data_IF_257420776446
#
_entry.id   IF_257420776446
#
_cell.length_a   1.000
_cell.length_b   1.000
_cell.length_c   1.000
_cell.angle_alpha   90.00
_cell.angle_beta   90.00
_cell.angle_gamma   90.00
#
_symmetry.space_group_name_H-M   'P 1'
#
loop_
_entity.id
_entity.type
_entity.pdbx_description
1 polymer ?
#
# COMPACT_ATOMS: atom_id res chain seq x y z
N UNK A 1 -38.84 -9.84 6.55
CA UNK A 1 -37.80 -9.20 5.47
C UNK A 1 -36.68 -9.10 5.58
N UNK A 2 -36.45 -9.73 4.23
CA UNK A 2 -35.13 -10.40 4.30
C UNK A 2 -34.23 -8.75 4.55
N UNK A 3 -33.19 -9.00 4.64
CA UNK A 3 -32.16 -8.03 5.16
C UNK A 3 -31.09 -8.08 3.71
N UNK A 4 -30.46 -6.41 3.67
CA UNK A 4 -29.11 -6.63 3.12
C UNK A 4 -28.15 -7.88 3.19
N UNK A 5 -27.38 -8.37 2.80
CA UNK A 5 -26.22 -9.20 3.41
C UNK A 5 -24.85 -8.18 3.10
N UNK A 6 -24.42 -7.67 4.41
CA UNK A 6 -23.67 -7.34 4.30
C UNK A 6 -22.19 -7.46 4.02
N UNK A 7 -21.90 -8.56 5.58
CA UNK A 7 -20.96 -9.67 5.43
C UNK A 7 -21.36 -10.77 5.99
N UNK A 8 -20.05 -11.95 5.33
CA UNK A 8 -20.52 -13.08 6.26
C UNK A 8 -19.01 -13.91 6.08
N UNK A 9 -18.97 -14.27 6.96
CA UNK A 9 -17.79 -15.54 7.38
C UNK A 9 -18.06 -16.37 8.08
N UNK A 10 -17.77 -17.69 6.86
CA UNK A 10 -17.87 -19.30 7.16
C UNK A 10 -16.35 -19.91 7.13
N UNK A 11 -16.01 -20.42 8.08
CA UNK A 11 -14.64 -21.46 8.68
C UNK A 11 -15.31 -22.92 8.42
N UNK A 12 -13.92 -23.50 7.95
CA UNK A 12 -14.46 -24.85 7.13
C UNK A 12 -12.84 -26.06 7.56
N UNK A 13 -13.72 -26.45 8.12
CA UNK A 13 -12.20 -27.93 8.63
C UNK A 13 -11.53 -28.55 7.28
N UNK A 14 -10.62 -28.39 7.19
CA UNK A 14 -9.68 -29.22 6.64
C UNK A 14 -9.04 -30.66 6.81
N UNK A 15 -9.80 -31.29 7.70
CA UNK A 15 -9.39 -32.87 8.10
C UNK A 15 -10.12 -33.88 6.73
N UNK A 16 -10.76 -33.44 6.03
CA UNK A 16 -11.39 -34.04 5.13
C UNK A 16 -10.93 -34.07 3.51
N UNK A 17 -11.24 -34.78 2.55
CA UNK A 17 -10.94 -34.41 1.21
C UNK A 17 -11.90 -33.47 0.91
N UNK A 18 -12.75 -33.02 1.73
CA UNK A 18 -13.47 -31.56 0.79
C UNK A 18 -13.97 -30.60 2.36
N UNK A 19 -13.81 -29.42 1.72
CA UNK A 19 -14.34 -28.43 2.78
C UNK A 19 -15.45 -28.56 3.41
N UNK A 20 -15.34 -28.94 5.11
CA UNK A 20 -16.86 -29.42 5.54
C UNK A 20 -17.06 -28.08 6.41
N UNK A 21 -18.13 -27.53 6.46
CA UNK A 21 -18.84 -26.17 7.27
C UNK A 21 -18.66 -26.35 8.88
N UNK A 22 -17.71 -25.63 9.68
CA UNK A 22 -17.94 -25.88 10.82
C UNK A 22 -18.64 -24.55 11.42
N UNK A 23 -19.13 -23.10 11.09
CA UNK A 23 -19.33 -21.81 11.29
C UNK A 23 -19.53 -21.08 10.49
N UNK A 24 -20.78 -20.86 10.07
CA UNK A 24 -21.52 -19.51 9.61
C UNK A 24 -22.14 -18.51 10.34
N UNK A 25 -21.40 -17.38 10.43
CA UNK A 25 -22.48 -15.63 10.74
C UNK A 25 -22.48 -15.33 9.86
N UNK A 26 -23.82 -13.75 9.66
CA UNK A 26 -23.97 -13.11 8.85
C UNK A 26 -24.25 -11.88 9.35
N UNK A 27 -23.71 -10.59 8.98
CA UNK A 27 -24.08 -9.38 9.45
C UNK A 27 -25.09 -8.95 8.67
N UNK A 28 -26.26 -8.81 8.43
CA UNK A 28 -27.51 -8.21 7.65
C UNK A 28 -27.73 -6.54 8.20
N UNK A 29 -28.19 -5.66 7.12
CA UNK A 29 -29.07 -4.72 7.51
C UNK A 29 -30.36 -4.49 7.46
N UNK A 30 -30.97 -3.77 8.11
CA UNK A 30 -32.68 -3.70 7.55
C UNK A 30 -32.86 -2.20 8.39
N UNK A 31 -32.92 -1.38 7.17
CA UNK A 31 -32.85 0.16 7.47
C UNK A 31 -31.46 0.19 8.26
N UNK A 32 -31.87 1.15 9.50
CA UNK A 32 -30.67 1.85 10.27
C UNK A 32 -30.16 0.67 11.23
N UNK A 33 -30.42 -0.19 10.98
CA UNK A 33 -30.36 -0.97 12.37
C UNK A 33 -29.18 -2.70 11.92
N UNK A 34 -28.06 -2.89 12.10
CA UNK A 34 -27.52 -4.17 11.96
C UNK A 34 -27.53 -5.21 13.20
N UNK A 35 -27.90 -6.68 12.07
CA UNK A 35 -28.45 -7.48 12.84
C UNK A 35 -27.05 -8.80 12.33
N UNK A 36 -26.89 -9.56 13.38
CA UNK A 36 -26.05 -10.74 13.23
C UNK A 36 -26.80 -12.22 13.43
N UNK A 37 -26.51 -12.48 12.30
CA UNK A 37 -27.27 -14.26 11.92
C UNK A 37 -26.23 -15.24 12.09
N UNK A 38 -26.27 -16.39 13.28
CA UNK A 38 -25.37 -17.35 13.29
C UNK A 38 -25.93 -18.49 12.28
N UNK A 39 -25.33 -19.68 12.62
CA UNK A 39 -25.83 -20.55 11.45
C UNK A 39 -27.01 -21.23 11.95
N UNK A 40 -27.27 -21.54 12.69
CA UNK A 40 -28.57 -21.96 13.65
C UNK A 40 -29.74 -20.92 13.21
N UNK A 41 -29.60 -19.67 12.17
CA UNK A 41 -30.59 -18.76 11.80
C UNK A 41 -31.28 -17.47 12.63
N UNK A 42 -30.62 -17.94 14.24
CA UNK A 42 -30.80 -16.86 15.62
C UNK A 42 -30.51 -15.68 15.07
N UNK A 43 -30.84 -14.40 15.11
CA UNK A 43 -30.97 -13.17 14.82
C UNK A 43 -30.42 -11.79 15.89
N UNK A 44 -29.70 -11.67 16.16
CA UNK A 44 -28.97 -10.86 17.20
C UNK A 44 -29.33 -9.64 16.59
N UNK A 45 -29.91 -8.40 17.49
CA UNK A 45 -29.38 -7.17 16.80
C UNK A 45 -28.21 -6.70 17.26
N UNK A 46 -27.54 -5.87 16.61
CA UNK A 46 -26.14 -5.31 17.03
C UNK A 46 -26.49 -3.54 17.33
N UNK A 47 -25.55 -3.66 18.64
CA UNK A 47 -25.55 -2.01 18.98
C UNK A 47 -25.27 -1.13 18.29
N UNK A 48 -24.01 -1.45 17.43
CA UNK A 48 -23.32 -0.63 16.82
C UNK A 48 -23.99 -0.06 14.96
N UNK A 49 -23.99 0.63 14.63
CA UNK A 49 -24.49 1.17 13.05
C UNK A 49 -23.08 0.92 11.99
N UNK A 50 -21.80 0.74 12.76
CA UNK A 50 -20.33 0.55 11.75
C UNK A 50 -20.27 -0.94 11.72
N UNK A 51 -20.55 -1.48 10.90
CA UNK A 51 -19.71 -2.95 9.97
C UNK A 51 -18.28 -2.91 10.61
N UNK A 52 -17.29 -2.01 10.28
CA UNK A 52 -15.98 -2.65 10.74
C UNK A 52 -16.06 -2.79 12.03
N UNK A 53 -16.66 -1.56 13.07
CA UNK A 53 -16.32 -1.43 14.24
C UNK A 53 -16.91 -3.15 15.11
N UNK A 54 -18.42 -3.77 14.40
CA UNK A 54 -18.80 -4.84 14.74
C UNK A 54 -18.08 -5.59 14.51
N UNK A 55 -17.29 -5.86 13.19
CA UNK A 55 -15.89 -7.01 12.85
C UNK A 55 -14.98 -7.04 13.46
N UNK A 56 -14.28 -5.37 14.31
CA UNK A 56 -13.18 -5.44 15.01
C UNK A 56 -13.55 -5.51 16.22
N UNK A 57 -14.85 -5.95 16.76
CA UNK A 57 -15.50 -5.84 18.47
C UNK A 57 -15.68 -7.62 18.49
N UNK A 58 -16.19 -8.23 17.80
CA UNK A 58 -16.83 -9.52 17.44
C UNK A 58 -15.75 -10.78 16.96
N UNK A 59 -15.09 -11.72 17.95
CA UNK A 59 -13.94 -12.35 17.53
C UNK A 59 -15.17 -13.70 16.47
N UNK A 60 -15.99 -13.54 16.78
CA UNK A 60 -16.54 -15.05 15.69
C UNK A 60 -16.76 -13.95 13.94
N UNK A 61 -16.36 -13.02 14.20
CA UNK A 61 -17.03 -11.85 12.75
C UNK A 61 -14.93 -11.84 12.37
N UNK A 62 -14.40 -11.54 13.10
CA UNK A 62 -13.44 -10.91 12.70
C UNK A 62 -12.07 -11.65 12.96
N UNK A 63 -11.81 -13.19 13.59
CA UNK A 63 -10.56 -13.76 13.77
C UNK A 63 -10.48 -14.72 12.88
N UNK A 64 -9.26 -15.27 12.09
CA UNK A 64 -8.85 -16.20 11.63
C UNK A 64 -7.80 -16.91 11.90
N UNK A 65 -8.16 -18.21 11.91
CA UNK A 65 -7.57 -19.59 12.43
C UNK A 65 -6.48 -20.03 11.96
N UNK A 66 -5.13 -20.89 11.63
CA UNK A 66 -4.56 -21.47 11.31
C UNK A 66 -4.73 -23.01 10.66
N UNK A 67 -5.87 -23.03 11.81
CA UNK A 67 -6.39 -24.34 11.43
C UNK A 67 -7.78 -24.69 10.69
N UNK A 68 -8.31 -23.98 9.95
CA UNK A 68 -9.27 -23.43 9.23
C UNK A 68 -9.17 -22.97 7.83
N UNK A 69 -10.22 -23.45 7.29
CA UNK A 69 -10.35 -22.28 5.70
C UNK A 69 -11.26 -21.65 5.94
N UNK A 70 -11.39 -19.98 5.75
CA UNK A 70 -11.76 -18.86 6.11
C UNK A 70 -11.93 -18.41 5.26
N UNK A 71 -13.61 -18.16 4.53
CA UNK A 71 -14.15 -17.71 3.56
C UNK A 71 -15.07 -16.69 3.90
N UNK A 72 -14.63 -15.20 3.12
CA UNK A 72 -15.48 -14.14 3.41
C UNK A 72 -16.33 -13.61 2.11
N UNK A 73 -17.45 -12.91 2.44
CA UNK A 73 -18.34 -12.91 1.26
C UNK A 73 -18.60 -11.40 1.99
N UNK A 74 -18.09 -10.11 1.22
CA UNK A 74 -17.87 -8.86 2.01
C UNK A 74 -18.59 -7.81 0.66
N UNK A 75 -19.32 -7.31 1.16
CA UNK A 75 -19.99 -6.52 0.38
C UNK A 75 -19.18 -5.11 0.28
N UNK A 76 -19.12 -3.97 -0.92
CA UNK A 76 -18.20 -2.87 -0.89
C UNK A 76 -18.31 -2.10 0.26
N UNK A 77 -19.28 -1.90 1.20
CA UNK A 77 -19.19 -1.08 2.28
C UNK A 77 -18.32 -1.88 3.59
N UNK A 78 -18.74 -3.05 3.73
CA UNK A 78 -18.03 -3.82 4.89
C UNK A 78 -16.62 -4.42 4.16
N UNK A 79 -16.01 -4.27 3.29
CA UNK A 79 -14.57 -4.18 2.49
C UNK A 79 -13.99 -2.89 3.15
N UNK A 80 -14.85 -1.88 3.01
CA UNK A 80 -13.83 -0.84 2.95
C UNK A 80 -12.78 -0.48 4.21
N UNK A 81 -12.96 -1.18 5.17
CA UNK A 81 -11.85 -1.07 6.47
C UNK A 81 -11.53 -2.73 6.46
N UNK A 82 -11.90 -3.65 6.22
CA UNK A 82 -11.81 -4.57 6.43
C UNK A 82 -10.69 -5.47 6.69
N UNK A 83 -9.33 -4.78 5.85
CA UNK A 83 -7.96 -5.25 6.60
C UNK A 83 -7.25 -4.76 8.01
N UNK A 84 -8.17 -3.71 8.48
CA UNK A 84 -8.01 -3.00 9.66
C UNK A 84 -8.51 -3.68 10.53
N UNK A 85 -9.45 -4.77 10.50
CA UNK A 85 -10.65 -5.14 11.64
C UNK A 85 -10.09 -6.44 11.08
N UNK A 86 -9.68 -7.27 10.45
CA UNK A 86 -9.34 -8.55 10.61
C UNK A 86 -8.36 -8.99 12.04
N UNK A 87 -8.54 -10.11 12.31
CA UNK A 87 -7.19 -10.34 13.30
C UNK A 87 -6.44 -11.64 13.04
N UNK A 88 -5.20 -11.83 13.23
CA UNK A 88 -4.39 -12.88 12.92
C UNK A 88 -4.22 -13.51 14.32
N UNK A 89 -5.33 -14.40 15.79
CA UNK A 89 -4.91 -14.04 16.41
C UNK A 89 -3.57 -15.76 16.77
N UNK A 90 -2.64 -15.53 17.34
CA UNK A 90 -1.67 -16.18 17.68
C UNK A 90 -0.28 -16.47 16.86
N UNK A 91 0.32 -17.08 16.61
CA UNK A 91 1.21 -17.26 15.05
C UNK A 91 1.43 -19.13 14.45
N UNK A 92 2.29 -19.04 13.71
CA UNK A 92 2.48 -20.20 13.10
C UNK A 92 2.74 -21.53 13.92
N UNK A 93 3.22 -21.58 15.06
CA UNK A 93 3.46 -22.40 16.51
C UNK A 93 2.33 -23.03 16.53
N UNK A 94 1.08 -22.57 16.28
CA UNK A 94 -0.17 -23.17 16.92
C UNK A 94 -1.07 -23.86 15.77
N UNK A 95 -0.07 -24.21 14.38
CA UNK A 95 -0.71 -25.22 13.77
C UNK A 95 -0.83 -26.60 14.09
N UNK A 96 -1.34 -27.14 14.10
CA UNK A 96 -2.00 -28.68 14.23
C UNK A 96 -1.99 -29.35 12.54
N UNK A 97 -0.79 -29.84 11.95
CA UNK A 97 -0.97 -30.33 10.85
C UNK A 97 -1.73 -31.92 10.95
N UNK A 98 -1.89 -32.42 11.99
CA UNK A 98 -2.49 -33.81 12.23
C UNK A 98 -3.95 -33.09 11.94
N UNK A 99 -4.56 -31.81 11.85
CA UNK A 99 -6.26 -31.54 11.44
C UNK A 99 -5.97 -30.98 10.19
N UNK A 100 -5.23 -31.29 9.27
CA UNK A 100 -5.47 -31.25 7.93
C UNK A 100 -4.98 -32.51 6.86
N UNK A 101 -5.92 -33.07 6.30
CA UNK A 101 -5.80 -33.63 5.43
C UNK A 101 -4.92 -33.31 4.37
N UNK A 102 -3.93 -34.45 3.63
CA UNK A 102 -2.69 -34.47 2.90
C UNK A 102 -4.00 -33.52 1.54
N UNK A 103 -4.69 -33.93 1.13
CA UNK A 103 -5.17 -33.09 -0.22
C UNK A 103 -5.04 -31.23 0.23
N UNK A 104 -5.98 -31.01 1.53
CA UNK A 104 -6.23 -29.65 1.91
C UNK A 104 -5.00 -29.21 2.19
N UNK A 105 -3.90 -29.78 2.36
CA UNK A 105 -2.91 -29.14 3.12
C UNK A 105 -1.59 -28.72 1.34
N UNK A 106 -1.48 -29.98 0.66
CA UNK A 106 -0.83 -29.34 -0.27
C UNK A 106 -2.02 -28.49 -1.54
N UNK A 107 -3.18 -28.45 -1.55
CA UNK A 107 -3.97 -27.46 -2.24
C UNK A 107 -3.70 -25.67 -1.38
N UNK A 108 -3.66 -25.68 -0.14
CA UNK A 108 -3.65 -24.56 0.34
C UNK A 108 -2.77 -24.27 0.76
N UNK A 109 -1.60 -24.89 1.27
CA UNK A 109 -0.65 -24.36 2.15
C UNK A 109 0.89 -24.84 1.53
N UNK A 110 0.94 -25.61 0.31
CA UNK A 110 2.14 -26.31 -0.47
C UNK A 110 2.34 -25.12 -1.39
N UNK A 111 1.23 -25.00 -1.93
CA UNK A 111 0.85 -24.20 -3.33
C UNK A 111 1.55 -22.96 -2.94
N UNK A 112 1.10 -22.48 -1.46
CA UNK A 112 1.37 -21.22 -1.06
C UNK A 112 2.58 -20.69 -0.80
N UNK A 113 3.06 -22.00 -0.19
CA UNK A 113 4.59 -21.87 0.48
C UNK A 113 5.49 -22.09 -0.75
N UNK A 114 5.56 -22.46 -2.14
CA UNK A 114 6.25 -22.61 -2.77
C UNK A 114 5.92 -21.17 -4.21
N UNK A 115 5.07 -20.33 -3.32
CA UNK A 115 5.05 -18.99 -4.06
C UNK A 115 5.88 -18.74 -3.26
N UNK A 116 5.92 -18.50 -1.78
CA UNK A 116 6.88 -17.91 -0.93
C UNK A 116 6.19 -16.58 -0.82
N UNK A 117 4.46 -16.95 -0.57
CA UNK A 117 3.60 -16.52 0.72
C UNK A 117 4.24 -16.15 2.54
N UNK A 118 3.79 -15.23 2.91
CA UNK A 118 3.75 -15.25 4.13
C UNK A 118 2.32 -16.10 4.95
N UNK A 119 3.04 -16.60 6.22
CA UNK A 119 2.02 -17.35 7.36
C UNK A 119 0.97 -18.06 6.35
N UNK A 120 1.62 -18.94 5.52
CA UNK A 120 0.33 -19.67 4.80
C UNK A 120 -0.39 -20.91 5.35
N UNK A 121 -0.52 -20.99 6.70
CA UNK A 121 -1.42 -21.92 7.50
C UNK A 121 -2.37 -21.07 7.94
N UNK A 122 -2.62 -19.45 7.64
CA UNK A 122 -4.10 -18.94 7.86
C UNK A 122 -4.80 -18.93 6.31
N UNK A 123 -5.12 -19.85 5.99
CA UNK A 123 -6.11 -19.59 4.80
C UNK A 123 -7.11 -18.74 4.75
N UNK A 124 -6.94 -17.47 4.57
CA UNK A 124 -8.25 -16.88 3.94
C UNK A 124 -8.59 -16.41 2.41
N UNK A 125 -9.55 -16.08 1.90
CA UNK A 125 -10.49 -16.02 1.38
C UNK A 125 -11.32 -14.60 1.26
N UNK A 126 -11.42 -14.02 0.73
CA UNK A 126 -12.61 -12.48 0.43
C UNK A 126 -12.64 -12.38 -0.83
N UNK A 127 -14.31 -12.62 -1.14
CA UNK A 127 -15.02 -12.34 -2.07
C UNK A 127 -14.07 -13.70 -3.22
N UNK A 128 -13.50 -14.37 -2.98
CA UNK A 128 -12.96 -15.65 -4.03
C UNK A 128 -11.67 -15.25 -4.08
N UNK A 129 -11.07 -14.11 -3.76
CA UNK A 129 -9.29 -13.91 -3.82
C UNK A 129 -8.83 -14.08 -2.67
N UNK A 130 -7.49 -14.70 -2.33
CA UNK A 130 -6.76 -14.87 -1.61
C UNK A 130 -6.45 -13.49 -0.34
N UNK A 131 -6.06 -13.67 0.75
CA UNK A 131 -5.72 -12.58 2.02
C UNK A 131 -4.42 -12.80 2.32
N UNK A 132 -3.16 -12.96 2.21
CA UNK A 132 -1.94 -13.12 2.43
C UNK A 132 -2.14 -12.32 3.99
N UNK A 133 -1.83 -12.91 5.17
CA UNK A 133 -0.70 -12.14 6.61
C UNK A 133 0.55 -10.96 5.99
N UNK A 134 0.21 -9.92 5.97
CA UNK A 134 1.78 -8.93 5.98
C UNK A 134 2.08 -8.60 7.08
N UNK A 135 3.34 -8.52 7.46
CA UNK A 135 3.62 -8.34 8.41
C UNK A 135 3.80 -6.33 8.43
N UNK A 136 2.77 -5.74 9.15
CA UNK A 136 2.86 -4.11 8.98
C UNK A 136 2.99 -3.37 10.11
N UNK A 137 3.10 -2.01 10.29
CA UNK A 137 4.00 -1.10 11.23
C UNK A 137 2.88 -1.17 12.65
N UNK A 138 1.68 -1.93 12.25
CA UNK A 138 0.42 -1.97 13.25
C UNK A 138 0.52 -3.31 13.85
N UNK A 139 1.06 -4.17 13.45
CA UNK A 139 1.31 -5.67 13.40
C UNK A 139 0.87 -6.67 12.32
N UNK A 140 0.73 -7.96 12.77
CA UNK A 140 0.18 -8.64 11.21
C UNK A 140 -1.22 -8.27 10.96
N UNK A 141 -1.78 -8.36 9.75
CA UNK A 141 -2.70 -7.70 8.53
C UNK A 141 -2.90 -8.57 7.43
N UNK A 142 -3.54 -8.76 7.62
CA UNK A 142 -4.60 -9.69 6.32
C UNK A 142 -4.95 -8.85 4.96
N UNK A 143 -4.16 -8.81 3.68
CA UNK A 143 -4.19 -8.10 2.88
C UNK A 143 -4.93 -8.33 0.81
N UNK A 144 -4.98 -7.72 0.26
CA UNK A 144 -5.19 -8.60 -1.05
C UNK A 144 -4.26 -8.84 -1.55
N UNK A 145 -3.66 -10.30 -2.17
CA UNK A 145 -2.63 -10.37 -2.60
C UNK A 145 -2.51 -10.02 -4.56
N UNK A 146 -1.22 -9.85 -4.24
CA UNK A 146 -1.07 -9.35 -6.05
C UNK A 146 -0.86 -10.81 -7.08
N UNK A 147 -1.58 -11.13 -7.87
CA UNK A 147 -1.51 -12.55 -8.40
C UNK A 147 -0.26 -12.24 -8.99
N UNK A 148 0.71 -11.26 -9.08
CA UNK A 148 1.88 -11.53 -10.20
C UNK A 148 2.88 -11.47 -9.25
N UNK A 149 2.98 -11.07 -8.03
CA UNK A 149 3.91 -11.10 -6.65
C UNK A 149 3.69 -12.79 -5.85
N UNK A 150 2.66 -13.31 -5.77
CA UNK A 150 2.40 -14.45 -5.13
C UNK A 150 2.67 -14.57 -4.02
N UNK A 151 1.97 -13.45 -3.42
CA UNK A 151 1.51 -13.06 -2.33
C UNK A 151 2.92 -12.66 -1.30
N UNK A 152 3.75 -12.01 -1.86
CA UNK A 152 5.08 -11.19 -1.39
C UNK A 152 5.04 -9.82 -1.60
N UNK A 153 3.69 -9.57 -2.26
CA UNK A 153 3.47 -8.29 -2.06
C UNK A 153 1.67 -7.77 -2.32
N UNK A 154 1.64 -6.57 -1.06
CA UNK A 154 0.32 -6.81 -1.21
C UNK A 154 -0.36 -6.14 -2.66
N UNK A 155 -1.62 -6.23 -3.19
CA UNK A 155 -2.23 -5.51 -4.39
C UNK A 155 -2.62 -3.95 -3.87
N UNK A 156 -2.67 -3.13 -4.92
CA UNK A 156 -2.75 -1.97 -4.58
C UNK A 156 -3.25 -1.39 -5.73
N UNK A 157 -4.72 -1.61 -5.65
CA UNK A 157 -5.77 -1.34 -6.71
C UNK A 157 -6.82 0.09 -6.08
N UNK A 158 -6.56 1.15 -7.42
CA UNK A 158 -5.44 1.27 -7.86
C UNK A 158 -4.42 1.70 -7.26
N UNK A 159 -3.00 1.55 -7.84
CA UNK A 159 -1.99 2.37 -7.53
C UNK A 159 -1.95 3.44 -7.70
N UNK A 160 -0.96 4.55 -6.83
CA UNK A 160 -1.43 5.55 -6.88
C UNK A 160 0.06 6.25 -7.55
N UNK A 161 0.78 5.85 -6.96
CA UNK A 161 2.27 6.35 -7.89
C UNK A 161 3.23 4.87 -6.94
N UNK A 162 4.53 5.07 -8.01
CA UNK A 162 5.57 3.99 -7.47
C UNK A 162 6.79 5.05 -7.49
N UNK A 163 7.62 5.09 -6.31
CA UNK A 163 9.41 5.81 -6.67
C UNK A 163 10.03 4.51 -6.24
N UNK A 164 11.23 4.72 -7.48
CA UNK A 164 12.49 3.81 -7.39
C UNK A 164 13.52 4.66 -7.48
N UNK A 165 14.54 4.57 -6.60
CA UNK A 165 15.68 4.69 -6.71
C UNK A 165 16.84 4.13 -7.01
N UNK A 166 18.02 4.39 -8.04
CA UNK A 166 18.94 3.37 -8.22
C UNK A 166 20.48 4.11 -8.21
N UNK A 167 21.66 3.57 -8.22
CA UNK A 167 22.79 4.22 -8.02
C UNK A 167 23.18 3.80 -9.11
N UNK A 168 23.74 4.24 -10.19
CA UNK A 168 24.20 3.83 -11.60
C UNK A 168 25.63 4.25 -11.26
N UNK A 169 26.36 3.37 -11.00
CA UNK A 169 28.29 3.51 -10.50
C UNK A 169 28.91 2.96 -9.34
N UNK A 170 27.69 2.61 -8.27
CA UNK A 170 28.12 1.79 -6.80
C UNK A 170 28.59 0.38 -7.76
N UNK A 171 29.44 -0.40 -6.68
CA UNK A 171 29.83 -2.10 -6.85
C UNK A 171 28.13 -2.18 -6.12
N UNK A 172 27.74 -2.35 -5.82
CA UNK A 172 26.02 -2.11 -4.93
C UNK A 172 25.05 -1.56 -5.68
N UNK A 173 24.43 -2.35 -6.94
CA UNK A 173 23.52 -1.62 -7.83
C UNK A 173 22.37 -2.40 -7.52
N UNK A 174 21.63 -2.56 -6.47
CA UNK A 174 20.17 -2.42 -6.50
C UNK A 174 18.63 -1.54 -6.60
N UNK A 175 17.85 -1.97 -6.27
CA UNK A 175 16.57 -0.87 -6.87
C UNK A 175 15.82 -0.76 -5.64
N UNK A 176 15.84 0.26 -5.22
CA UNK A 176 14.88 0.65 -3.86
C UNK A 176 13.80 1.08 -4.51
N UNK A 177 12.69 0.33 -3.76
CA UNK A 177 11.05 0.84 -4.35
C UNK A 177 10.41 1.02 -3.56
N UNK A 178 9.09 2.17 -3.40
CA UNK A 178 8.32 1.90 -2.67
C UNK A 178 7.61 2.73 -3.53
N UNK A 179 5.99 2.05 -3.16
CA UNK A 179 4.49 2.03 -4.19
C UNK A 179 3.28 2.87 -2.76
N UNK A 180 2.09 3.16 -3.39
CA UNK A 180 1.65 3.56 -2.48
C UNK A 180 0.25 2.97 -3.03
N UNK A 181 -0.80 3.11 -2.36
CA UNK A 181 -1.94 2.80 -3.61
C UNK A 181 -3.53 2.06 -2.14
N UNK A 182 -4.71 1.99 -3.04
CA UNK A 182 -5.43 0.93 -2.27
C UNK A 182 -5.68 0.09 -2.11
N UNK A 183 -5.64 -1.03 -0.39
CA UNK A 183 -5.94 -2.14 -0.62
C UNK A 183 -7.12 -2.59 -0.67
N UNK A 184 -8.52 -1.54 0.09
CA UNK A 184 -9.24 -1.64 0.21
C UNK A 184 -10.34 -0.30 -0.62
N UNK A 185 -11.55 -0.04 -0.22
CA UNK A 185 -11.85 1.04 -0.92
C UNK A 185 -11.54 2.35 0.49
N UNK A 186 -11.71 1.76 1.92
CA UNK A 186 -11.43 3.11 2.63
C UNK A 186 -9.73 2.61 3.72
N UNK A 187 -8.73 1.96 2.98
CA UNK A 187 -7.95 1.67 3.59
C UNK A 187 -6.80 2.00 2.15
N UNK A 188 -5.45 2.72 2.23
CA UNK A 188 -4.21 2.81 1.60
C UNK A 188 -3.40 2.30 2.48
N UNK A 189 -2.02 1.39 1.59
CA UNK A 189 -1.18 0.84 1.61
C UNK A 189 0.34 1.47 1.56
N UNK A 190 1.29 1.59 1.88
CA UNK A 190 2.56 1.74 1.43
C UNK A 190 3.37 0.29 1.46
N UNK A 191 4.25 0.50 0.46
CA UNK A 191 5.78 -0.82 0.63
C UNK A 191 6.37 -0.35 0.43
N UNK A 192 7.51 -0.63 0.81
CA UNK A 192 8.84 -0.05 0.53
C UNK A 192 9.73 -1.27 0.70
N UNK A 193 10.60 -1.45 -0.45
CA UNK A 193 11.22 -2.45 -0.61
C UNK A 193 12.78 -1.52 -0.38
N UNK A 194 14.05 -2.07 0.40
CA UNK A 194 15.25 -1.54 -0.13
C UNK A 194 16.01 -2.59 0.18
N UNK A 195 16.70 -3.13 -1.22
CA UNK A 195 18.30 -3.59 -1.26
C UNK A 195 16.97 -5.38 -1.32
N UNK A 196 18.08 -6.10 -2.44
CA UNK A 196 17.43 -7.66 -1.86
C UNK A 196 17.32 -8.80 -0.66
N UNK A 197 17.55 -7.81 0.50
CA UNK A 197 18.17 -8.04 1.83
C UNK A 197 16.82 -7.88 2.75
N UNK A 198 15.86 -6.73 2.88
CA UNK A 198 15.27 -6.68 3.79
C UNK A 198 14.02 -6.70 3.71
N UNK A 199 12.95 -7.01 4.52
CA UNK A 199 11.69 -7.87 4.49
C UNK A 199 11.11 -6.23 4.24
N UNK A 200 10.04 -6.51 3.10
CA UNK A 200 8.93 -5.44 2.65
C UNK A 200 8.28 -4.69 3.90
N UNK A 201 8.74 -3.58 4.16
CA UNK A 201 8.00 -2.49 5.40
C UNK A 201 6.13 -2.19 4.52
N UNK A 202 5.42 -2.55 5.05
CA UNK A 202 3.98 -2.77 4.92
C UNK A 202 3.63 -1.30 5.58
N UNK A 203 3.28 -0.41 5.39
CA UNK A 203 2.35 0.78 6.32
C UNK A 203 0.70 0.90 5.92
N UNK A 204 -0.15 0.60 6.91
CA UNK A 204 -1.12 0.77 6.80
C UNK A 204 -1.74 2.35 7.04
N UNK A 205 -2.98 2.72 6.49
CA UNK A 205 -3.41 3.91 7.07
C UNK A 205 -4.51 4.14 6.44
N UNK A 206 -5.90 4.41 7.41
CA UNK A 206 -7.16 4.80 6.64
C UNK A 206 -7.00 5.57 5.88
N UNK A 207 -8.21 6.00 4.87
CA UNK A 207 -8.08 6.67 3.78
C UNK A 207 -8.99 8.17 4.32
N UNK A 208 -7.92 8.96 4.39
CA UNK A 208 -8.65 10.59 4.89
C UNK A 208 -8.35 11.70 3.11
N UNK A 209 -7.58 12.13 3.42
CA UNK A 209 -7.59 12.79 1.75
C UNK A 209 -6.54 12.80 1.23
N UNK A 210 -6.36 12.40 0.00
CA UNK A 210 -5.87 11.33 -0.76
C UNK A 210 -4.05 11.82 -1.22
N UNK A 211 -5.02 13.81 -1.40
CA UNK A 211 -3.33 14.31 -1.93
C UNK A 211 -2.74 14.96 -0.78
N UNK A 212 -3.02 14.33 0.53
CA UNK A 212 -2.34 14.90 1.62
C UNK A 212 -1.23 13.67 2.39
N UNK A 213 -1.96 12.68 1.41
CA UNK A 213 -1.35 11.45 2.51
C UNK A 213 -0.60 10.77 1.19
N UNK A 214 -0.77 11.07 -0.22
CA UNK A 214 -0.12 11.18 -0.86
C UNK A 214 1.52 11.76 -1.02
N UNK A 215 1.25 12.96 -0.22
CA UNK A 215 2.17 14.11 -0.14
C UNK A 215 3.29 13.57 0.93
N UNK A 216 2.91 12.89 1.66
CA UNK A 216 3.74 12.18 2.92
C UNK A 216 3.75 11.00 2.91
N UNK A 217 3.47 10.27 2.47
CA UNK A 217 4.80 9.07 1.18
C UNK A 217 5.70 9.44 0.87
N UNK A 218 5.48 10.69 -0.28
CA UNK A 218 6.31 11.33 -1.30
C UNK A 218 7.77 11.33 -0.36
N UNK A 219 7.56 12.63 1.04
CA UNK A 219 8.21 13.30 1.47
C UNK A 219 8.47 12.35 3.09
N UNK A 220 7.99 12.34 3.69
CA UNK A 220 8.14 11.59 4.89
C UNK A 220 7.85 10.14 4.78
N UNK A 221 8.01 9.22 3.58
CA UNK A 221 7.71 8.30 3.38
C UNK A 221 9.63 7.14 3.91
N UNK A 222 9.10 5.89 3.89
CA UNK A 222 10.16 5.56 4.31
C UNK A 222 11.66 5.84 3.32
N UNK A 223 11.22 5.62 1.86
CA UNK A 223 12.18 5.38 1.30
C UNK A 223 13.17 6.57 1.07
N UNK A 224 12.21 8.11 1.26
CA UNK A 224 12.59 9.22 1.50
C UNK A 224 13.90 9.66 2.80
N UNK A 225 13.09 9.17 3.57
CA UNK A 225 13.41 8.71 5.26
C UNK A 225 14.97 8.49 4.98
N UNK A 226 15.22 7.09 4.02
CA UNK A 226 16.60 6.76 4.78
C UNK A 226 17.46 7.25 3.48
N UNK A 227 17.15 8.26 2.93
CA UNK A 227 18.21 8.73 1.55
C UNK A 227 18.38 10.31 1.81
N UNK A 228 17.72 10.85 2.32
CA UNK A 228 17.78 12.58 2.65
C UNK A 228 17.98 12.72 4.49
N UNK A 229 18.33 13.65 4.55
CA UNK A 229 18.38 14.57 5.78
C UNK A 229 17.11 15.72 4.97
N UNK A 230 16.30 16.07 6.19
CA UNK A 230 15.45 17.34 5.51
C UNK A 230 16.11 18.75 5.76
N UNK A 231 16.03 19.48 5.46
CA UNK A 231 14.94 19.81 4.24
C UNK A 231 15.20 18.99 2.86
N UNK A 232 16.18 19.04 2.68
CA UNK A 232 17.30 19.18 1.25
C UNK A 232 16.12 17.96 -0.16
N UNK A 233 15.91 16.32 1.22
CA UNK A 233 15.01 15.44 -0.11
C UNK A 233 14.22 15.90 -0.33
N UNK A 234 13.09 16.61 0.32
CA UNK A 234 11.74 17.19 0.40
C UNK A 234 11.70 18.01 -0.88
N UNK A 235 12.62 19.18 -1.09
CA UNK A 235 12.80 19.65 -2.47
C UNK A 235 12.85 19.10 -3.54
N UNK A 236 13.99 18.30 -3.82
CA UNK A 236 14.00 17.09 -5.12
C UNK A 236 12.96 16.10 -5.16
N UNK A 237 12.03 15.54 -4.46
CA UNK A 237 11.31 15.06 -4.64
C UNK A 237 9.66 15.94 -4.97
N UNK A 238 9.88 16.74 -4.47
CA UNK A 238 8.52 17.99 -5.41
C UNK A 238 9.00 18.39 -6.94
N UNK A 239 10.22 18.52 -6.82
CA UNK A 239 10.53 18.57 -8.34
C UNK A 239 10.35 17.19 -9.01
N UNK A 240 10.86 15.82 -8.82
CA UNK A 240 10.43 15.13 -9.32
C UNK A 240 9.08 14.42 -9.68
N UNK A 241 8.11 15.21 -8.25
CA UNK A 241 6.80 15.16 -8.37
C UNK A 241 6.17 15.59 -9.99
N UNK A 242 7.04 17.24 -10.01
CA UNK A 242 6.79 18.07 -10.92
C UNK A 242 7.17 17.55 -12.31
N UNK A 243 7.89 17.13 -12.56
CA UNK A 243 8.91 16.14 -13.75
C UNK A 243 7.91 14.92 -14.16
N UNK A 244 7.66 14.28 -13.48
CA UNK A 244 6.55 13.20 -13.56
C UNK A 244 5.01 13.45 -13.89
N UNK A 245 4.67 14.42 -13.37
CA UNK A 245 3.01 15.22 -13.47
C UNK A 245 2.99 16.31 -14.57
N UNK A 246 4.09 16.93 -14.52
CA UNK A 246 3.51 17.98 -15.65
C UNK A 246 4.69 18.26 -16.73
N UNK A 247 6.31 18.07 -16.10
CA UNK A 247 7.31 17.56 -16.96
C UNK A 247 6.87 16.47 -18.34
N UNK A 248 6.06 15.94 -17.92
CA UNK A 248 6.64 14.85 -18.59
C UNK A 248 7.42 13.53 -18.73
N UNK A 249 7.40 13.10 -17.87
CA UNK A 249 8.38 12.21 -17.12
C UNK A 249 8.32 11.29 -16.45
N UNK A 250 6.98 10.94 -16.40
CA UNK A 250 6.31 10.30 -15.94
C UNK A 250 6.58 8.54 -16.31
N UNK A 251 7.22 8.29 -14.84
CA UNK A 251 8.04 6.79 -15.11
C UNK A 251 9.01 6.97 -15.73
N UNK A 252 9.57 7.83 -16.10
CA UNK A 252 11.34 7.97 -16.42
C UNK A 252 12.59 8.05 -15.70
N UNK A 253 13.44 7.28 -15.65
CA UNK A 253 14.07 7.89 -14.94
C UNK A 253 15.22 9.15 -14.89
N UNK A 254 15.38 9.68 -13.78
CA UNK A 254 15.34 10.90 -13.88
C UNK A 254 16.79 11.46 -13.19
N UNK A 255 18.40 12.04 -13.26
CA UNK A 255 19.26 11.90 -12.47
C UNK A 255 19.07 12.98 -11.26
N UNK A 256 19.70 12.67 -10.46
CA UNK A 256 19.21 13.73 -9.08
C UNK A 256 20.05 15.13 -9.32
N UNK A 257 21.20 14.74 -9.82
CA UNK A 257 21.96 16.25 -10.34
C UNK A 257 20.74 17.32 -11.06
N UNK A 258 19.98 16.86 -11.71
CA UNK A 258 18.83 17.12 -12.73
C UNK A 258 17.42 17.84 -11.61
N UNK A 259 18.07 17.45 -10.43
CA UNK A 259 16.28 17.62 -10.29
C UNK A 259 16.70 18.40 -8.85
N UNK A 260 17.79 18.64 -8.50
CA UNK A 260 18.04 19.55 -6.80
C UNK A 260 19.15 21.05 -7.43
N UNK A 261 18.45 22.24 -6.53
CA UNK A 261 19.78 23.11 -6.88
C UNK A 261 20.17 23.65 -5.80
N UNK A 262 21.46 22.30 -5.73
CA UNK A 262 22.31 22.69 -4.98
C UNK A 262 24.05 23.33 -5.06
N UNK A 263 24.46 23.84 -4.21
CA UNK A 263 26.12 23.55 -4.36
C UNK A 263 26.93 22.67 -5.03
N UNK A 264 27.56 22.45 -5.67
CA UNK A 264 28.46 21.17 -6.19
C UNK A 264 28.86 20.25 -5.07
N UNK A 265 29.69 21.04 -4.11
CA UNK A 265 30.93 20.60 -3.21
C UNK A 265 30.03 19.93 -1.97
N UNK A 266 28.61 20.46 -1.75
CA UNK A 266 28.24 19.33 -0.67
C UNK A 266 26.70 18.90 -1.16
N UNK A 267 27.08 17.90 -2.43
CA UNK A 267 25.57 17.18 -2.44
C UNK A 267 24.93 15.80 -1.33
N UNK A 268 24.14 15.89 -1.22
CA UNK A 268 23.91 14.71 -0.46
C UNK A 268 23.69 13.54 -1.47
N UNK A 269 23.44 12.72 -0.56
CA UNK A 269 23.22 11.18 -1.43
C UNK A 269 22.09 11.22 -2.08
N UNK A 270 22.24 10.25 -3.50
CA UNK A 270 20.70 10.41 -4.50
C UNK A 270 20.69 11.64 -5.36
N UNK A 271 21.71 12.34 -4.92
CA UNK A 271 22.02 14.23 -5.66
C UNK A 271 22.80 14.09 -6.98
N UNK A 272 23.44 12.78 -7.32
CA UNK A 272 24.20 13.39 -8.45
C UNK A 272 24.08 12.48 -9.46
N UNK A 273 24.78 12.47 -10.41
CA UNK A 273 23.94 12.27 -12.14
C UNK A 273 24.37 10.50 -12.42
N UNK A 274 25.13 9.91 -11.42
CA UNK A 274 24.61 8.41 -10.94
C UNK A 274 23.52 8.08 -10.06
N UNK A 275 22.78 9.06 -9.80
CA UNK A 275 21.91 8.93 -8.36
C UNK A 275 20.42 8.87 -9.73
N UNK A 276 19.36 8.00 -10.18
CA UNK A 276 18.72 7.90 -11.01
C UNK A 276 17.24 7.41 -10.41
N UNK A 277 16.45 8.98 -10.27
CA UNK A 277 15.05 9.00 -9.57
C UNK A 277 14.14 8.51 -10.65
N UNK A 278 13.16 7.36 -10.22
CA UNK A 278 11.86 6.97 -11.04
C UNK A 278 10.56 7.31 -10.30
N UNK A 279 9.65 8.23 -11.00
CA UNK A 279 8.39 8.54 -10.35
C UNK A 279 7.18 7.76 -11.05
N UNK A 280 6.83 6.77 -11.33
CA UNK A 280 5.40 6.40 -11.94
C UNK A 280 4.41 7.07 -11.28
N UNK A 281 2.88 7.99 -11.69
CA UNK A 281 2.11 7.90 -11.67
C UNK A 281 0.97 7.52 -12.30
N UNK A 282 0.02 7.43 -11.33
CA UNK A 282 -0.98 6.51 -11.36
C UNK A 282 -2.63 7.69 -10.93
N UNK A 283 -2.29 9.03 -11.13
CA UNK A 283 -2.80 9.93 -9.89
C UNK A 283 -3.94 10.34 -11.23
N UNK A 284 -5.45 10.83 -11.25
CA UNK A 284 -6.01 11.46 -11.72
C UNK A 284 -5.85 13.36 -11.65
N UNK A 285 -6.04 13.71 -12.99
CA UNK A 285 -5.31 15.51 -12.86
C UNK A 285 -6.08 15.95 -11.41
N UNK A 286 -7.45 15.95 -10.68
CA UNK A 286 -8.10 16.75 -10.12
C UNK A 286 -6.92 16.48 -8.93
N UNK A 287 -6.71 15.21 -8.40
CA UNK A 287 -5.73 14.53 -7.49
C UNK A 287 -4.41 15.65 -7.92
N UNK A 288 -3.73 15.30 -8.72
CA UNK A 288 -2.48 16.19 -9.00
C UNK A 288 -2.71 17.92 -8.52
N UNK A 289 -3.19 18.32 -9.05
CA UNK A 289 -3.36 19.27 -8.73
C UNK A 289 -3.33 19.88 -7.31
N UNK A 290 -4.69 18.79 -6.55
CA UNK A 290 -4.65 19.13 -4.99
C UNK A 290 -3.39 18.70 -4.64
N UNK A 291 -2.47 17.54 -4.97
CA UNK A 291 -0.85 17.26 -4.23
C UNK A 291 0.00 18.50 -4.61
N UNK A 292 -0.49 18.86 -5.67
CA UNK A 292 0.46 20.38 -6.38
C UNK A 292 0.35 21.47 -5.18
N UNK A 293 -0.65 21.66 -4.26
CA UNK A 293 -1.65 22.60 -3.59
C UNK A 293 -1.16 22.09 -1.75
N UNK A 294 -1.13 20.75 -2.00
CA UNK A 294 -0.32 20.54 -0.44
C UNK A 294 1.21 20.30 -0.67
N UNK A 295 1.81 20.17 -1.79
CA UNK A 295 3.20 20.43 -1.61
C UNK A 295 4.02 21.83 -1.36
N UNK A 296 3.26 22.64 -2.32
CA UNK A 296 3.05 24.45 -1.67
C UNK A 296 3.14 24.33 -0.17
N UNK A 297 1.87 24.35 0.35
CA UNK A 297 1.33 24.78 1.59
C UNK A 297 2.30 23.89 2.39
N UNK A 298 4.03 23.11 2.03
CA UNK A 298 4.44 22.70 2.97
C UNK A 298 5.72 23.85 3.13
N UNK A 299 6.03 24.44 2.30
CA UNK A 299 6.86 25.45 2.51
C UNK A 299 7.40 26.96 1.67
N UNK A 300 7.63 27.46 1.67
CA UNK A 300 8.23 28.75 0.61
C UNK A 300 8.86 27.86 -0.50
N UNK A 301 9.76 26.94 -0.30
CA UNK A 301 10.67 26.15 -1.51
C UNK A 301 10.09 25.58 -2.17
N UNK A 302 9.07 24.68 -1.69
CA UNK A 302 8.33 23.75 -2.35
C UNK A 302 6.97 24.60 -3.51
N UNK A 303 6.47 26.03 -2.52
CA UNK A 303 5.89 26.75 -3.54
C UNK A 303 6.43 27.35 -4.60
N UNK A 304 7.58 27.38 -4.49
CA UNK A 304 8.50 28.24 -6.33
C UNK A 304 8.55 27.07 -6.73
N UNK A 305 8.72 26.43 -5.95
CA UNK A 305 8.72 24.40 -7.43
C UNK A 305 7.47 24.92 -7.71
N UNK A 306 6.79 24.65 -7.05
CA UNK A 306 5.34 24.09 -7.56
C UNK A 306 4.51 25.62 -8.55
N UNK A 307 5.09 26.92 -8.17
CA UNK A 307 4.88 28.36 -8.96
C UNK A 307 5.48 27.69 -10.20
N UNK A 308 7.06 27.26 -10.12
CA UNK A 308 7.72 27.10 -11.54
C UNK A 308 7.11 26.27 -12.69
N UNK A 309 6.60 25.43 -11.86
CA UNK A 309 5.16 24.23 -12.99
C UNK A 309 4.40 25.32 -13.43
N UNK A 310 3.40 25.31 -12.48
CA UNK A 310 2.09 26.12 -13.00
C UNK A 310 2.53 27.48 -13.62
N UNK A 311 3.58 28.34 -13.80
CA UNK A 311 3.93 29.32 -14.65
C UNK A 311 4.96 29.10 -15.16
N UNK A 312 5.35 28.45 -15.89
CA UNK A 312 6.65 28.55 -16.43
C UNK A 312 7.61 30.08 -17.22
N UNK A 313 6.68 30.84 -17.06
CA UNK A 313 7.10 32.07 -17.30
C UNK A 313 7.21 33.32 -16.29
N UNK A 314 6.71 32.37 -15.29
CA UNK A 314 7.11 33.61 -13.83
C UNK A 314 8.44 33.65 -13.21
N UNK A 315 9.61 34.41 -12.11
CA UNK A 315 10.53 34.21 -11.64
C UNK A 315 11.04 33.04 -11.69
N UNK A 316 10.51 31.84 -10.96
CA UNK A 316 10.47 31.19 -10.66
C UNK A 316 10.93 29.73 -11.48
N UNK A 317 10.12 30.38 -12.78
CA UNK A 317 9.61 29.62 -13.63
C UNK A 317 11.08 29.77 -14.89
N UNK A 318 11.50 30.62 -15.16
CA UNK A 318 12.78 31.32 -15.57
C UNK A 318 14.04 30.88 -15.04
N UNK A 319 14.19 31.22 -13.87
CA UNK A 319 15.28 30.46 -12.90
C UNK A 319 15.53 28.84 -13.35
N UNK A 320 13.84 28.17 -13.20
CA UNK A 320 14.35 26.55 -13.16
C UNK A 320 14.60 26.26 -15.24
N UNK A 321 14.40 26.62 -15.86
CA UNK A 321 14.82 26.95 -17.34
C UNK A 321 16.12 27.58 -17.42
N UNK A 322 16.73 28.31 -17.16
CA UNK A 322 18.06 28.68 -17.28
C UNK A 322 18.91 28.01 -16.57
N UNK A 323 18.90 27.50 -15.30
CA UNK A 323 19.42 25.89 -14.37
C UNK A 323 19.53 24.93 -15.30
N UNK A 324 18.43 24.73 -15.43
CA UNK A 324 18.03 22.96 -16.48
C UNK A 324 19.38 23.44 -17.82
N UNK A 325 19.05 24.69 -18.67
CA UNK A 325 19.92 24.67 -19.81
C UNK A 325 21.28 24.80 -19.60
N UNK A 326 22.13 25.01 -18.08
CA UNK A 326 22.98 24.79 -17.67
C UNK A 326 23.75 23.84 -17.38
N UNK A 327 22.77 22.87 -16.61
CA UNK A 327 23.04 21.50 -16.52
C UNK A 327 23.23 20.64 -17.68
N UNK A 328 22.54 21.11 -18.78
CA UNK A 328 22.62 20.01 -20.10
C UNK A 328 23.74 20.79 -20.73
N UNK A 329 24.47 21.54 -20.65
CA UNK A 329 25.80 22.17 -20.77
C UNK A 329 27.08 21.77 -20.36
N UNK A 330 27.05 21.61 -18.90
CA UNK A 330 27.56 20.81 -17.96
C UNK A 330 27.69 19.38 -18.58
N UNK A 331 26.95 18.45 -18.49
CA UNK A 331 27.01 17.15 -18.79
C UNK A 331 27.32 16.78 -19.78
N UNK A 332 27.08 17.87 -21.33
CA UNK A 332 27.90 17.75 -22.37
C UNK A 332 29.17 17.86 -22.29
N UNK A 333 29.87 18.73 -21.38
CA UNK A 333 31.21 18.98 -21.36
C UNK A 333 32.43 17.82 -20.35
N UNK A 334 31.38 16.81 -19.54
CA UNK A 334 31.73 16.21 -19.25
C UNK A 334 31.85 14.57 -19.93
#
# INVERSE_FOLDING_TARGET
>A
MDGDLLYEIARYSPRGDEEQLLERTQVLRRGETLWRRGAEGDEIRCPDKDVAALIGSDPTLGEVHPDQITRIQASRESLRDLSLVLSAPGGGELVDESRWSPMMWEQHIEQAASARERDVHRVLYVNGARWPVFSTSEGERFLPEDPKSWGTEPLLTPQWGELRFTETGSMTSGIDRTAIGLVTPGVIASTTHLDETEPQDVRLERRTDDAVVFVEWLLDGSLSTTFFETPRGEEMLAQLFVEASVGGHNGEAVPGSRLVEFDQENRDFGCYDSSEWTLELALEPPVVNAVLDVLAGRGPRLAEIVEAARRPDSPAGLARRARLEQWERDRGAA
#
